data_IF_417500826038
#
_entry.id   IF_417500826038
#
_cell.length_a   1.000
_cell.length_b   1.000
_cell.length_c   1.000
_cell.angle_alpha   90.00
_cell.angle_beta   90.00
_cell.angle_gamma   90.00
#
_symmetry.space_group_name_H-M   'P 1'
#
loop_
_entity.id
_entity.type
_entity.pdbx_description
1 polymer ?
#
# COMPACT_ATOMS: atom_id res chain seq x y z
N UNK A 1 -2.34 10.39 29.46
CA UNK A 1 -2.64 11.21 27.79
C UNK A 1 -1.50 11.04 27.12
N UNK A 2 -1.69 10.88 25.51
CA UNK A 2 -0.54 10.80 24.71
C UNK A 2 -0.21 12.34 24.60
N UNK A 3 0.60 13.08 24.30
CA UNK A 3 0.89 14.28 24.29
C UNK A 3 0.70 14.52 22.98
N UNK A 4 -0.49 15.37 22.47
CA UNK A 4 -1.23 15.61 20.47
C UNK A 4 0.02 16.64 20.04
N UNK A 5 0.77 16.74 20.87
CA UNK A 5 1.91 17.61 20.57
C UNK A 5 3.62 17.08 19.69
N UNK A 6 3.73 15.50 19.83
CA UNK A 6 3.80 14.04 19.31
C UNK A 6 4.28 13.88 17.85
N UNK A 7 4.86 13.86 17.79
CA UNK A 7 4.80 13.10 15.84
C UNK A 7 5.92 12.32 15.77
N UNK A 8 5.73 11.09 14.62
CA UNK A 8 6.40 9.71 14.46
C UNK A 8 6.42 9.79 13.34
N UNK A 9 7.22 9.74 12.63
CA UNK A 9 7.87 9.35 11.07
C UNK A 9 7.23 7.98 11.16
N UNK A 10 6.54 8.05 9.59
CA UNK A 10 6.25 6.86 8.82
C UNK A 10 6.55 6.77 7.61
N UNK A 11 6.98 5.08 7.20
CA UNK A 11 7.18 4.66 6.10
C UNK A 11 6.08 4.24 5.53
N UNK A 12 5.61 4.76 3.84
CA UNK A 12 4.61 4.43 3.12
C UNK A 12 5.45 3.78 1.86
N UNK A 13 5.36 3.06 1.08
CA UNK A 13 6.25 2.87 0.41
C UNK A 13 7.49 3.43 0.20
N UNK A 14 7.62 4.44 -0.95
CA UNK A 14 8.80 5.39 -0.28
C UNK A 14 8.72 6.91 -0.08
N UNK A 15 7.29 6.62 0.77
CA UNK A 15 7.09 8.17 1.23
C UNK A 15 7.64 8.22 2.87
N UNK A 16 8.57 9.23 3.25
CA UNK A 16 8.29 9.28 5.13
C UNK A 16 7.45 10.56 4.78
N UNK A 17 6.45 10.37 6.03
CA UNK A 17 5.71 11.22 6.55
C UNK A 17 5.69 11.16 7.98
N UNK A 18 5.53 12.08 8.85
CA UNK A 18 5.14 12.67 10.49
C UNK A 18 3.74 12.73 10.76
N UNK A 19 3.23 11.38 11.21
CA UNK A 19 2.15 11.52 12.16
C UNK A 19 1.98 12.05 13.26
N UNK A 20 0.60 12.20 13.97
CA UNK A 20 0.63 12.53 15.61
C UNK A 20 0.35 11.10 16.20
N UNK A 21 1.44 11.01 17.26
CA UNK A 21 1.46 9.85 18.06
C UNK A 21 0.18 9.17 18.60
N UNK A 22 -1.01 10.52 18.66
CA UNK A 22 -2.58 9.76 18.81
C UNK A 22 -3.33 9.49 18.06
N UNK A 23 -2.42 8.82 16.72
CA UNK A 23 -3.05 8.33 15.93
C UNK A 23 -2.42 6.84 15.72
N UNK A 24 -3.71 5.87 15.35
CA UNK A 24 -2.85 4.44 14.97
C UNK A 24 -3.46 3.83 13.77
N UNK A 25 -2.30 3.52 13.45
CA UNK A 25 -2.26 2.74 11.67
C UNK A 25 -3.08 1.84 11.60
N UNK A 26 -4.49 1.92 11.26
CA UNK A 26 -5.44 1.08 10.95
C UNK A 26 -5.54 0.33 9.55
N UNK A 27 -5.00 0.83 8.54
CA UNK A 27 -4.61 0.41 7.54
C UNK A 27 -3.24 0.70 6.49
N UNK A 28 -2.78 -0.09 6.11
CA UNK A 28 -1.80 0.38 5.04
C UNK A 28 -2.21 -1.03 3.85
N UNK A 29 -1.92 -0.40 3.08
CA UNK A 29 -2.42 -1.43 1.45
C UNK A 29 -2.06 -0.88 0.21
N UNK A 30 -1.99 -1.64 -0.97
CA UNK A 30 -1.58 -1.20 -1.89
C UNK A 30 -0.72 -2.52 -2.71
N UNK A 31 0.41 -1.99 -4.02
CA UNK A 31 1.03 -3.14 -4.27
C UNK A 31 2.46 -2.22 -4.52
N UNK A 32 3.62 -3.14 -4.73
CA UNK A 32 4.93 -2.63 -5.05
C UNK A 32 5.27 -4.33 -5.40
N UNK A 33 5.98 -4.08 -6.58
CA UNK A 33 6.20 -5.42 -7.26
C UNK A 33 5.21 -6.38 -7.74
N UNK A 34 4.58 -6.77 -6.96
CA UNK A 34 3.55 -7.89 -6.55
C UNK A 34 2.23 -7.02 -6.54
N UNK A 35 1.21 -8.04 -7.17
CA UNK A 35 -0.47 -7.41 -7.14
C UNK A 35 -0.91 -7.88 -5.88
N UNK A 36 -0.32 -8.00 -4.88
CA UNK A 36 -1.05 -8.32 -3.66
C UNK A 36 0.37 -8.71 -2.70
N UNK A 37 0.41 -8.43 -1.30
CA UNK A 37 1.43 -8.68 -0.51
C UNK A 37 0.49 -8.76 1.34
N UNK A 38 0.72 -9.39 1.87
CA UNK A 38 0.25 -9.89 3.23
C UNK A 38 1.30 -10.14 4.39
N UNK A 39 1.11 -10.15 5.12
CA UNK A 39 1.96 -10.50 6.54
C UNK A 39 0.98 -11.51 7.24
N UNK A 40 1.76 -12.74 7.30
CA UNK A 40 0.15 -13.65 7.44
C UNK A 40 0.72 -13.83 9.36
N UNK A 41 1.95 -13.87 9.86
CA UNK A 41 2.30 -13.99 10.94
C UNK A 41 3.57 -14.36 11.67
N UNK A 42 3.83 -14.73 12.58
CA UNK A 42 5.10 -15.54 12.85
C UNK A 42 5.16 -16.23 12.42
N UNK A 43 6.10 -16.91 11.80
CA UNK A 43 6.51 -18.63 11.85
C UNK A 43 7.58 -18.62 11.10
N UNK A 44 8.70 -19.75 10.62
CA UNK A 44 9.53 -20.43 9.77
C UNK A 44 9.19 -21.03 8.60
N UNK A 45 9.85 -21.23 8.13
CA UNK A 45 9.74 -22.68 7.07
C UNK A 45 8.19 -23.31 6.94
N UNK A 46 7.89 -23.70 7.80
CA UNK A 46 7.12 -24.89 7.93
C UNK A 46 5.81 -24.31 7.94
N UNK A 47 5.84 -23.38 8.81
CA UNK A 47 4.50 -22.39 8.88
C UNK A 47 4.15 -22.17 7.66
N UNK A 48 5.18 -21.36 6.62
CA UNK A 48 4.56 -20.90 5.15
C UNK A 48 4.29 -22.46 4.16
N UNK A 49 4.74 -23.37 5.02
CA UNK A 49 4.46 -24.86 3.77
C UNK A 49 2.72 -25.19 4.65
N UNK A 50 2.46 -24.85 5.64
CA UNK A 50 1.07 -25.86 6.73
C UNK A 50 0.19 -24.52 5.83
N UNK A 51 0.19 -23.04 5.70
CA UNK A 51 -0.25 -22.35 5.53
C UNK A 51 -0.62 -22.37 3.42
N UNK A 52 1.01 -22.70 2.58
CA UNK A 52 0.24 -23.21 1.65
C UNK A 52 -0.67 -24.14 1.44
N UNK A 53 -0.25 -25.40 1.90
CA UNK A 53 -0.90 -26.20 2.16
C UNK A 53 -2.43 -26.39 2.53
N UNK A 54 -3.01 -25.57 3.39
CA UNK A 54 -4.11 -24.80 3.48
C UNK A 54 -5.18 -24.07 2.60
N UNK A 55 -3.98 -23.92 2.08
CA UNK A 55 -4.85 -22.88 0.66
C UNK A 55 -5.09 -23.77 -0.54
N UNK A 56 -4.17 -24.38 -0.23
CA UNK A 56 -4.21 -25.81 -1.79
C UNK A 56 -5.77 -26.62 -1.41
N UNK A 57 -5.65 -27.18 -0.30
CA UNK A 57 -7.07 -27.53 0.32
C UNK A 57 -8.57 -26.53 0.10
N UNK A 58 -8.39 -25.15 0.78
CA UNK A 58 -9.82 -24.58 0.58
C UNK A 58 -9.39 -24.08 -0.71
N UNK A 59 -8.43 -24.26 -2.14
CA UNK A 59 -8.80 -23.91 -3.23
C UNK A 59 -9.60 -25.17 -3.84
N UNK A 60 -9.32 -26.63 -4.07
CA UNK A 60 -9.56 -27.69 -4.19
C UNK A 60 -11.30 -28.03 -3.38
N UNK A 61 -11.59 -27.29 -2.18
CA UNK A 61 -12.70 -27.33 -1.74
C UNK A 61 -13.90 -26.32 -2.22
N UNK A 62 -13.25 -25.59 -2.78
CA UNK A 62 -14.17 -24.52 -3.90
C UNK A 62 -14.32 -23.34 -2.44
N UNK A 63 -13.70 -22.89 -1.42
CA UNK A 63 -14.71 -22.06 -0.49
C UNK A 63 -13.56 -20.45 -0.97
N UNK A 64 -12.18 -20.78 -1.11
CA UNK A 64 -11.76 -19.64 -1.90
C UNK A 64 -12.45 -18.55 -2.96
N UNK A 65 -12.49 -17.35 -3.02
CA UNK A 65 -13.02 -15.93 -3.49
C UNK A 65 -12.32 -15.24 -3.67
N UNK A 66 -12.32 -14.77 -4.66
CA UNK A 66 -11.68 -13.04 -4.70
C UNK A 66 -12.46 -12.19 -4.34
N UNK A 67 -11.69 -10.90 -4.49
CA UNK A 67 -12.35 -9.45 -3.89
C UNK A 67 -13.98 -9.36 -4.12
N UNK A 68 -14.03 -9.82 -5.74
CA UNK A 68 -15.00 -9.57 -6.68
C UNK A 68 -16.27 -11.29 -6.18
N UNK A 69 -15.72 -11.92 -4.59
CA UNK A 69 -16.96 -12.81 -4.76
C UNK A 69 -16.76 -14.08 -5.72
N UNK A 70 -15.98 -13.66 -6.81
CA UNK A 70 -15.64 -14.88 -7.73
C UNK A 70 -14.45 -16.11 -7.47
N UNK A 71 -15.30 -17.56 -7.10
CA UNK A 71 -14.35 -18.44 -6.70
C UNK A 71 -13.39 -18.42 -7.58
N UNK A 72 -11.81 -19.08 -6.73
CA UNK A 72 -10.69 -19.72 -7.40
C UNK A 72 -10.85 -21.17 -7.37
N UNK A 73 -10.16 -21.52 -8.46
CA UNK A 73 -9.85 -22.76 -9.15
C UNK A 73 -8.09 -23.12 -8.71
N UNK A 74 -8.11 -24.19 -7.97
CA UNK A 74 -6.59 -24.46 -7.70
C UNK A 74 -5.88 -25.12 -9.52
N UNK A 75 -5.16 -24.53 -9.68
CA UNK A 75 -4.38 -25.34 -10.86
C UNK A 75 -3.03 -26.07 -10.62
N UNK A 76 -1.78 -25.50 -10.19
CA UNK A 76 -1.10 -26.52 -9.48
C UNK A 76 -0.24 -26.03 -7.68
N UNK A 77 0.65 -26.57 -7.62
CA UNK A 77 1.72 -26.02 -6.39
C UNK A 77 3.20 -26.58 -6.62
N UNK A 78 4.15 -26.07 -6.40
CA UNK A 78 5.53 -26.11 -6.39
C UNK A 78 6.27 -25.61 -5.52
N UNK A 79 7.36 -25.68 -4.86
CA UNK A 79 8.11 -25.70 -3.75
C UNK A 79 9.75 -25.32 -4.43
N UNK A 80 10.08 -24.06 -5.05
CA UNK A 80 11.11 -23.28 -5.26
C UNK A 80 12.14 -23.09 -3.73
N UNK A 81 13.07 -23.99 -4.10
CA UNK A 81 14.10 -23.35 -2.64
C UNK A 81 13.01 -23.42 -1.71
N UNK A 82 13.04 -22.74 -0.42
CA UNK A 82 12.06 -22.27 0.87
C UNK A 82 10.83 -21.62 0.22
N UNK A 83 10.25 -21.33 -0.85
CA UNK A 83 9.34 -20.66 -1.49
C UNK A 83 8.51 -21.91 -2.01
N UNK A 84 6.91 -21.40 -1.07
CA UNK A 84 5.64 -22.38 -2.04
C UNK A 84 4.87 -21.29 -2.76
N UNK A 85 4.72 -22.49 -4.03
CA UNK A 85 3.92 -21.31 -5.17
C UNK A 85 2.74 -21.94 -5.04
N UNK A 86 1.80 -21.39 -4.93
CA UNK A 86 0.33 -21.96 -5.22
C UNK A 86 -0.26 -21.06 -6.78
N UNK A 87 -0.63 -21.90 -8.03
CA UNK A 87 -1.33 -21.22 -8.74
C UNK A 87 -2.84 -21.38 -8.85
N UNK A 88 -3.70 -20.43 -9.08
CA UNK A 88 -4.98 -20.39 -8.69
C UNK A 88 -5.74 -19.45 -10.24
N UNK A 89 -6.64 -19.99 -10.51
CA UNK A 89 -7.58 -19.33 -11.37
C UNK A 89 -8.90 -18.98 -11.16
N UNK A 90 -9.64 -17.78 -11.48
CA UNK A 90 -10.72 -17.19 -11.52
C UNK A 90 -11.71 -18.37 -11.97
N UNK A 91 -13.17 -18.58 -11.61
CA UNK A 91 -13.54 -19.44 -12.37
C UNK A 91 -14.67 -18.40 -13.19
N UNK A 92 -14.21 -18.55 -14.89
CA UNK A 92 -15.10 -18.03 -15.67
C UNK A 92 -16.35 -18.70 -16.17
N UNK A 93 -16.27 -19.89 -15.45
CA UNK A 93 -17.56 -20.96 -16.80
C UNK A 93 -19.15 -20.45 -16.70
N UNK A 94 -19.14 -19.23 -15.91
CA UNK A 94 -20.59 -18.55 -15.99
C UNK A 94 -20.26 -17.07 -16.72
N UNK A 95 -19.37 -16.81 -17.18
CA UNK A 95 -19.06 -15.69 -17.75
C UNK A 95 -18.86 -15.79 -19.42
N UNK A 96 -19.14 -14.58 -20.29
CA UNK A 96 -19.34 -14.80 -21.81
C UNK A 96 -17.65 -14.67 -22.32
N UNK A 97 -16.85 -14.08 -21.03
CA UNK A 97 -15.60 -13.88 -21.01
C UNK A 97 -14.09 -15.39 -21.31
N UNK A 98 -13.38 -15.64 -21.75
CA UNK A 98 -12.53 -16.45 -21.52
C UNK A 98 -11.51 -15.82 -21.20
N UNK A 99 -10.97 -16.36 -19.67
CA UNK A 99 -9.84 -15.48 -19.27
C UNK A 99 -9.11 -16.54 -18.68
N UNK A 100 -8.70 -17.52 -19.50
CA UNK A 100 -8.35 -18.84 -18.89
C UNK A 100 -6.31 -19.08 -19.29
N UNK A 101 -6.16 -17.64 -20.06
CA UNK A 101 -5.26 -16.90 -20.31
C UNK A 101 -4.61 -16.41 -18.83
N UNK A 102 -5.05 -15.98 -17.83
CA UNK A 102 -4.48 -15.26 -16.94
C UNK A 102 -4.91 -16.61 -15.47
N UNK A 103 -3.86 -16.37 -14.71
CA UNK A 103 -3.78 -17.02 -13.60
C UNK A 103 -3.11 -16.10 -12.31
N UNK A 104 -3.26 -16.35 -11.15
CA UNK A 104 -2.47 -15.67 -9.79
C UNK A 104 -1.46 -17.15 -9.61
N UNK A 105 0.09 -16.18 -9.08
CA UNK A 105 0.79 -17.11 -8.29
C UNK A 105 0.89 -16.43 -6.95
N UNK A 106 0.35 -17.22 -5.73
CA UNK A 106 0.66 -16.92 -4.47
C UNK A 106 1.90 -17.34 -3.94
N UNK A 107 3.10 -16.81 -3.51
CA UNK A 107 4.18 -17.51 -3.08
C UNK A 107 4.37 -17.28 -1.38
N UNK A 108 4.20 -18.04 -0.51
CA UNK A 108 4.22 -18.35 0.28
C UNK A 108 5.91 -18.55 0.90
N UNK A 109 6.00 -17.85 2.18
CA UNK A 109 7.54 -17.83 2.44
C UNK A 109 7.72 -17.13 3.94
N UNK A 110 9.20 -17.55 4.78
CA UNK A 110 9.13 -16.68 5.60
C UNK A 110 10.61 -16.14 5.30
N UNK A 111 10.71 -14.85 6.70
CA UNK A 111 11.98 -14.18 6.31
C UNK A 111 11.34 -13.69 7.96
N UNK A 112 12.89 -13.87 8.56
CA UNK A 112 13.34 -13.63 10.42
C UNK A 112 12.33 -14.07 11.04
N UNK A 113 11.52 -15.38 11.10
CA UNK A 113 10.58 -15.94 11.74
C UNK A 113 9.10 -15.21 11.32
N UNK A 114 8.91 -14.71 10.65
CA UNK A 114 7.41 -13.79 10.08
C UNK A 114 6.88 -14.72 8.73
N UNK A 115 6.21 -15.19 8.30
CA UNK A 115 5.53 -15.63 7.28
C UNK A 115 4.55 -14.17 6.49
N UNK A 116 4.82 -14.78 5.04
CA UNK A 116 4.35 -13.41 3.95
C UNK A 116 3.82 -14.15 2.72
N UNK A 117 2.47 -13.36 2.55
CA UNK A 117 2.24 -14.38 1.13
C UNK A 117 2.51 -12.52 0.18
N UNK A 118 2.74 -13.32 -1.28
CA UNK A 118 2.75 -12.32 -1.92
C UNK A 118 2.37 -13.01 -3.34
N UNK A 119 1.49 -12.06 -4.12
CA UNK A 119 0.35 -12.57 -5.14
C UNK A 119 0.85 -11.91 -6.40
N UNK A 120 0.90 -12.66 -8.00
CA UNK A 120 1.23 -11.85 -9.24
C UNK A 120 0.42 -12.51 -9.93
N UNK A 121 -0.26 -11.59 -11.02
CA UNK A 121 -1.03 -11.89 -12.01
C UNK A 121 0.09 -12.34 -12.72
N UNK A 122 -0.38 -13.60 -13.46
CA UNK A 122 0.66 -14.08 -14.17
C UNK A 122 -0.25 -14.22 -16.30
N UNK A 123 0.31 -14.21 -16.90
CA UNK A 123 -0.63 -14.43 -18.55
C UNK A 123 0.80 -15.38 -18.94
N UNK A 124 0.53 -15.94 -20.42
CA UNK A 124 1.30 -16.87 -20.88
C UNK A 124 2.17 -16.29 -21.76
N UNK A 125 2.72 -14.79 -21.74
CA UNK A 125 3.32 -14.55 -22.48
C UNK A 125 4.74 -14.33 -21.57
N UNK A 126 4.77 -13.67 -20.18
CA UNK A 126 5.48 -13.44 -19.21
C UNK A 126 5.39 -14.33 -17.89
N UNK A 127 4.96 -15.34 -18.06
CA UNK A 127 5.03 -16.23 -16.91
C UNK A 127 6.45 -16.21 -16.44
N UNK A 128 7.43 -16.75 -16.88
CA UNK A 128 8.74 -16.48 -16.59
C UNK A 128 9.64 -15.40 -15.64
N UNK A 129 8.91 -14.33 -16.17
CA UNK A 129 9.49 -13.09 -15.75
C UNK A 129 8.76 -12.86 -14.67
N UNK A 130 7.29 -12.92 -14.66
CA UNK A 130 6.71 -12.28 -13.33
C UNK A 130 6.94 -13.48 -12.31
N UNK A 131 7.46 -14.66 -12.57
CA UNK A 131 7.83 -15.91 -10.84
C UNK A 131 9.28 -15.34 -10.67
N UNK A 132 10.27 -14.80 -11.55
CA UNK A 132 11.13 -14.61 -11.48
C UNK A 132 10.99 -13.39 -10.48
N UNK A 133 10.09 -12.17 -10.35
CA UNK A 133 10.13 -11.39 -10.15
C UNK A 133 9.36 -11.31 -8.39
N UNK A 134 8.08 -12.28 -8.87
CA UNK A 134 7.68 -12.67 -7.35
C UNK A 134 8.55 -13.75 -6.25
N UNK A 135 9.82 -14.32 -6.91
CA UNK A 135 10.20 -15.27 -6.05
C UNK A 135 12.03 -14.08 -5.57
N UNK A 136 12.24 -13.07 -6.47
CA UNK A 136 12.88 -11.82 -6.08
C UNK A 136 12.51 -10.60 -4.95
N UNK A 137 10.84 -10.43 -4.96
CA UNK A 137 10.12 -10.20 -4.02
C UNK A 137 10.34 -10.83 -2.61
N UNK A 138 9.90 -12.27 -2.57
CA UNK A 138 10.14 -12.94 -1.59
C UNK A 138 11.18 -12.94 -0.66
N UNK A 139 12.91 -13.27 -1.45
CA UNK A 139 14.30 -12.93 -1.28
C UNK A 139 14.69 -11.73 -0.58
N UNK A 140 13.73 -10.77 -1.14
CA UNK A 140 14.12 -9.22 -0.96
C UNK A 140 13.46 -8.99 0.28
N UNK A 141 12.57 -9.72 0.84
CA UNK A 141 11.57 -9.32 1.91
C UNK A 141 11.99 -9.41 3.60
N UNK A 142 11.88 -8.71 4.16
CA UNK A 142 11.98 -8.98 5.91
C UNK A 142 10.83 -8.09 6.71
N UNK A 143 10.45 -8.67 7.61
CA UNK A 143 9.62 -8.00 8.62
C UNK A 143 10.08 -6.91 9.16
N UNK A 144 9.08 -5.84 9.22
CA UNK A 144 9.65 -4.59 10.21
C UNK A 144 8.33 -4.11 11.05
N UNK A 145 8.83 -3.42 12.10
CA UNK A 145 7.86 -2.43 12.55
C UNK A 145 6.86 -0.75 11.94
N UNK A 146 5.56 -0.89 12.07
CA UNK A 146 4.86 -0.07 11.28
C UNK A 146 5.83 1.16 10.71
N UNK A 147 6.80 1.64 11.98
CA UNK A 147 7.44 3.10 11.77
C UNK A 147 8.78 2.71 12.29
N UNK A 148 9.22 1.76 11.78
CA UNK A 148 10.39 1.40 11.70
C UNK A 148 11.04 2.40 10.06
N UNK A 149 12.36 3.02 10.13
CA UNK A 149 12.18 3.78 9.16
C UNK A 149 13.71 2.66 8.52
N UNK A 150 13.49 2.00 7.17
CA UNK A 150 14.04 0.89 6.73
C UNK A 150 15.62 2.01 6.16
N UNK A 151 16.90 1.39 6.61
CA UNK A 151 18.00 1.78 5.73
C UNK A 151 18.36 0.90 4.14
N UNK A 152 18.35 1.84 3.45
CA UNK A 152 18.93 1.40 1.56
C UNK A 152 17.47 1.28 1.09
N UNK A 153 17.67 1.09 0.09
CA UNK A 153 16.93 1.11 -1.38
C UNK A 153 15.70 0.29 -1.37
N UNK A 154 14.14 0.46 -1.60
CA UNK A 154 13.40 -0.65 -1.09
C UNK A 154 11.75 0.42 -0.84
N UNK A 155 11.08 -1.05 -0.39
CA UNK A 155 9.90 -0.12 -0.14
C UNK A 155 9.53 -0.61 0.87
N UNK A 156 8.07 0.32 1.89
CA UNK A 156 8.01 -0.09 2.76
C UNK A 156 6.35 -0.57 2.39
N UNK A 157 5.94 -1.97 2.96
CA UNK A 157 4.77 -2.30 2.63
C UNK A 157 4.14 -2.56 3.77
N UNK A 158 2.55 -3.01 4.04
CA UNK A 158 2.34 -3.60 5.11
C UNK A 158 2.65 -4.64 5.97
N UNK A 159 4.09 -4.38 7.16
CA UNK A 159 4.25 -5.26 8.17
C UNK A 159 5.60 -5.44 7.40
N UNK A 160 6.02 -4.97 6.29
CA UNK A 160 7.61 -5.50 5.89
C UNK A 160 8.14 -4.50 4.86
N UNK A 161 9.17 -4.76 4.64
CA UNK A 161 10.09 -3.96 3.63
C UNK A 161 10.80 -4.38 2.67
N UNK A 162 10.34 -4.37 1.36
CA UNK A 162 11.34 -4.90 0.39
C UNK A 162 12.42 -4.61 -0.39
N UNK A 163 13.10 -4.97 -0.18
CA UNK A 163 14.97 -4.17 -0.40
C UNK A 163 15.40 -4.46 -1.83
N UNK A 164 14.41 -3.74 -2.67
CA UNK A 164 14.59 -3.65 -4.64
C UNK A 164 14.21 -2.74 -5.00
N UNK A 165 15.31 -1.97 -6.19
CA UNK A 165 15.23 -0.82 -6.79
C UNK A 165 13.25 -0.55 -7.22
N UNK A 166 13.20 0.80 -7.57
CA UNK A 166 11.96 1.25 -7.93
C UNK A 166 12.20 0.37 -8.98
N UNK A 167 10.21 -0.12 -9.27
CA UNK A 167 9.87 -0.59 -10.42
C UNK A 167 8.26 -0.12 -9.95
N UNK A 168 7.55 0.81 -9.60
CA UNK A 168 6.25 1.34 -9.60
C UNK A 168 5.57 0.42 -8.34
N UNK A 169 4.84 1.31 -7.71
CA UNK A 169 4.28 0.92 -6.43
C UNK A 169 2.63 1.75 -6.40
N UNK A 170 2.09 1.26 -6.09
CA UNK A 170 0.81 1.80 -5.49
C UNK A 170 0.78 2.01 -3.60
N UNK A 171 0.51 2.96 -3.00
CA UNK A 171 0.68 3.00 -1.78
C UNK A 171 -0.01 3.34 -0.81
N UNK A 172 -1.43 2.97 0.15
CA UNK A 172 -2.00 3.56 0.16
C UNK A 172 -1.85 3.40 2.24
N UNK A 173 -2.36 4.57 2.74
CA UNK A 173 -1.91 4.05 4.13
C UNK A 173 -2.92 5.02 5.10
N UNK A 174 -3.67 4.85 5.97
CA UNK A 174 -4.85 5.22 6.69
C UNK A 174 -4.52 5.35 8.24
N UNK A 175 -4.89 6.84 8.82
CA UNK A 175 -4.61 6.72 10.25
C UNK A 175 -5.66 7.28 10.74
N UNK A 176 -5.61 6.98 12.49
CA UNK A 176 -7.47 7.35 13.07
C UNK A 176 -6.59 7.11 14.54
N UNK A 177 -7.74 8.24 15.13
CA UNK A 177 -7.86 8.45 16.71
C UNK A 177 -8.49 7.69 17.04
N UNK A 178 -7.47 6.48 18.28
CA UNK A 178 -8.04 5.44 18.50
C UNK A 178 -9.59 6.11 19.45
N UNK A 179 -10.44 5.13 19.18
CA UNK A 179 -12.32 5.40 19.55
C UNK A 179 -13.12 6.47 19.03
N UNK A 180 -12.40 7.20 18.04
CA UNK A 180 -12.87 8.35 17.41
C UNK A 180 -12.77 7.74 15.89
N UNK A 181 -13.62 7.23 15.30
CA UNK A 181 -13.61 6.50 13.81
C UNK A 181 -13.82 7.90 12.95
N UNK A 182 -14.49 9.24 12.98
CA UNK A 182 -14.40 10.15 12.43
C UNK A 182 -13.19 11.36 12.53
N UNK A 183 -11.95 10.84 12.99
CA UNK A 183 -10.85 11.95 12.88
C UNK A 183 -9.64 10.95 12.15
N UNK A 184 -9.24 11.54 11.21
CA UNK A 184 -8.44 10.60 10.47
C UNK A 184 -7.24 11.43 9.65
N UNK A 185 -6.09 11.08 9.15
CA UNK A 185 -5.24 10.82 8.36
C UNK A 185 -4.99 9.87 7.23
N UNK A 186 -5.58 9.94 6.12
CA UNK A 186 -5.23 9.59 5.02
C UNK A 186 -4.40 9.48 3.40
N UNK A 187 -3.15 8.63 3.42
CA UNK A 187 -2.05 8.88 2.30
C UNK A 187 -2.66 7.71 1.14
N UNK A 188 -2.15 8.39 0.07
CA UNK A 188 -1.95 7.24 -1.54
C UNK A 188 -0.45 8.30 -1.67
N UNK A 189 0.05 7.01 -2.30
CA UNK A 189 1.45 7.07 -2.98
C UNK A 189 1.53 6.72 -4.19
N UNK A 190 1.76 6.91 -5.20
CA UNK A 190 1.56 6.14 -6.55
C UNK A 190 3.53 6.82 -7.34
N UNK A 191 3.92 5.71 -7.79
CA UNK A 191 5.42 5.68 -8.59
C UNK A 191 5.44 4.99 -9.67
N UNK A 192 5.77 5.47 -10.65
CA UNK A 192 5.35 4.43 -11.95
C UNK A 192 6.48 4.86 -12.82
N UNK A 193 7.18 3.69 -13.87
CA UNK A 193 8.10 3.87 -13.88
C UNK A 193 8.61 4.69 -15.00
N UNK A 194 9.31 4.97 -15.75
CA UNK A 194 10.28 5.54 -17.10
C UNK A 194 8.74 5.31 -18.47
N UNK A 195 8.39 5.83 -19.24
CA UNK A 195 8.15 5.39 -19.82
C UNK A 195 6.79 4.82 -20.06
N UNK A 196 6.37 4.10 -18.59
CA UNK A 196 5.05 4.09 -18.22
C UNK A 196 3.69 4.62 -18.82
N UNK A 197 2.17 4.55 -18.56
CA UNK A 197 1.43 4.80 -18.71
C UNK A 197 1.52 6.34 -17.75
N UNK A 198 0.93 7.38 -18.30
CA UNK A 198 0.92 8.40 -17.21
C UNK A 198 -0.31 8.30 -16.02
N UNK A 199 0.69 8.93 -14.85
CA UNK A 199 -0.39 9.07 -13.64
C UNK A 199 -1.64 10.38 -13.63
N UNK A 200 -2.47 9.76 -13.49
CA UNK A 200 -4.16 10.43 -13.06
C UNK A 200 -3.04 11.80 -11.97
N UNK A 201 -3.17 13.03 -13.14
CA UNK A 201 -2.95 14.26 -11.80
C UNK A 201 -3.75 15.15 -12.03
N UNK A 202 -4.90 15.01 -12.32
CA UNK A 202 -6.05 16.31 -12.50
C UNK A 202 -6.08 16.88 -11.54
N UNK A 203 -6.14 16.22 -9.73
CA UNK A 203 -6.36 17.23 -8.99
C UNK A 203 -5.36 18.13 -8.83
N UNK A 204 -4.01 17.89 -9.11
CA UNK A 204 -2.56 18.32 -8.64
C UNK A 204 -2.73 19.74 -9.87
N UNK A 205 -3.17 19.23 -11.12
CA UNK A 205 -2.81 19.82 -12.23
C UNK A 205 -4.72 20.66 -12.17
N UNK A 206 -4.94 20.93 -11.06
CA UNK A 206 -6.15 21.63 -11.38
C UNK A 206 -5.90 23.15 -10.99
N UNK A 207 -6.92 23.84 -11.70
CA UNK A 207 -7.36 25.57 -11.02
C UNK A 207 -7.99 25.68 -10.12
N UNK A 208 -8.21 24.27 -9.18
CA UNK A 208 -9.59 24.76 -8.02
C UNK A 208 -8.48 24.60 -6.79
N UNK A 209 -8.29 25.46 -5.56
CA UNK A 209 -7.17 25.50 -4.61
C UNK A 209 -6.23 26.08 -4.80
N UNK A 210 -5.46 26.19 -3.64
CA UNK A 210 -4.25 26.88 -3.43
C UNK A 210 -2.86 25.98 -3.54
N UNK A 211 -1.64 26.75 -4.27
CA UNK A 211 -0.82 25.89 -4.87
C UNK A 211 -0.04 25.59 -3.40
N UNK A 212 0.68 24.10 -3.47
CA UNK A 212 1.04 23.97 -2.89
C UNK A 212 2.66 23.06 -3.61
N UNK A 213 3.71 22.81 -2.53
CA UNK A 213 4.65 21.72 -2.84
C UNK A 213 4.76 20.94 -1.93
N UNK A 214 4.93 20.05 -2.12
CA UNK A 214 5.14 18.77 -0.60
C UNK A 214 6.10 17.26 -1.38
N UNK A 215 7.27 17.31 -0.50
CA UNK A 215 8.11 16.51 -0.82
C UNK A 215 8.96 16.82 -2.17
N UNK A 216 8.91 17.78 -2.70
CA UNK A 216 9.23 18.77 -3.70
C UNK A 216 8.64 18.64 -5.17
N UNK A 217 7.13 18.07 -5.00
CA UNK A 217 6.12 17.60 -5.94
C UNK A 217 5.54 19.17 -5.84
N UNK A 218 4.92 19.60 -7.32
CA UNK A 218 4.20 20.46 -7.24
C UNK A 218 2.71 20.33 -7.09
N UNK A 219 1.41 21.11 -6.94
CA UNK A 219 0.21 20.81 -6.78
C UNK A 219 -0.80 21.56 -6.31
N UNK A 220 -1.85 21.09 -5.41
CA UNK A 220 -3.31 21.83 -5.15
C UNK A 220 -3.48 21.22 -3.77
N UNK A 221 -3.70 22.15 -3.10
CA UNK A 221 -4.59 21.72 -1.79
C UNK A 221 -6.02 22.44 -1.69
N UNK A 222 -6.65 22.27 -0.51
CA UNK A 222 -7.79 22.69 -0.41
C UNK A 222 -8.04 22.43 1.03
N UNK A 223 -9.21 23.73 1.32
CA UNK A 223 -9.78 23.47 2.83
C UNK A 223 -10.67 23.62 3.39
N UNK A 224 -11.94 22.96 4.16
CA UNK A 224 -12.93 22.97 4.02
C UNK A 224 -13.25 23.00 5.59
N UNK A 225 -14.09 23.89 6.19
CA UNK A 225 -14.71 24.17 7.49
C UNK A 225 -16.14 23.64 7.87
N UNK A 226 -17.30 23.84 6.69
CA UNK A 226 -18.45 23.72 6.56
C UNK A 226 -18.89 22.52 7.46
N UNK A 227 -18.86 21.35 7.23
CA UNK A 227 -19.86 20.55 7.69
C UNK A 227 -18.70 18.92 8.63
N UNK A 228 -17.52 19.11 7.82
CA UNK A 228 -16.31 18.65 8.89
C UNK A 228 -14.88 19.63 8.96
N UNK A 229 -13.51 19.67 9.28
CA UNK A 229 -12.71 19.92 9.14
C UNK A 229 -11.82 19.07 8.17
N UNK A 230 -11.73 19.55 7.08
CA UNK A 230 -10.70 18.71 5.70
C UNK A 230 -10.20 19.49 5.34
N UNK A 231 -8.85 18.78 5.15
CA UNK A 231 -8.09 19.11 4.26
C UNK A 231 -7.22 18.34 3.21
N UNK A 232 -7.19 18.57 2.25
CA UNK A 232 -6.45 17.71 1.15
C UNK A 232 -5.23 18.32 0.50
N UNK A 233 -4.54 17.61 0.30
CA UNK A 233 -3.30 17.89 -1.09
C UNK A 233 -3.34 17.02 -2.02
N UNK A 234 -2.93 17.24 -3.29
CA UNK A 234 -2.85 16.29 -4.56
C UNK A 234 -1.36 17.15 -5.07
N UNK A 235 -0.58 16.20 -5.08
CA UNK A 235 0.66 16.41 -5.43
C UNK A 235 1.20 15.63 -6.70
N UNK A 236 2.11 16.01 -7.17
CA UNK A 236 2.58 15.06 -8.71
C UNK A 236 3.71 15.64 -9.62
N UNK A 237 4.53 14.73 -10.19
CA UNK A 237 5.16 14.97 -11.72
C UNK A 237 4.71 13.94 -12.56
N UNK A 238 4.61 13.91 -13.85
CA UNK A 238 4.26 12.89 -14.79
C UNK A 238 5.48 11.97 -14.71
N UNK A 239 5.57 10.97 -15.40
CA UNK A 239 6.40 10.08 -15.71
C UNK A 239 6.73 10.92 -17.27
N UNK A 240 7.81 10.26 -17.72
CA UNK A 240 8.47 10.80 -18.83
C UNK A 240 9.67 9.12 -19.38
N UNK A 241 10.08 9.55 -20.61
CA UNK A 241 11.29 8.14 -20.68
C UNK A 241 12.17 8.19 -19.85
N UNK A 242 12.89 9.04 -18.87
CA UNK A 242 13.90 9.22 -18.40
C UNK A 242 13.61 9.55 -16.95
N UNK A 243 12.30 9.71 -16.28
CA UNK A 243 12.05 9.65 -15.23
C UNK A 243 11.02 9.15 -14.91
N UNK A 244 11.13 9.06 -13.26
CA UNK A 244 9.86 8.01 -12.61
C UNK A 244 8.31 9.47 -12.34
N UNK A 245 7.50 9.01 -12.56
CA UNK A 245 5.95 9.64 -12.51
C UNK A 245 5.99 9.59 -11.07
N UNK A 246 5.38 10.75 -10.13
CA UNK A 246 5.11 10.32 -8.92
C UNK A 246 3.45 10.88 -8.27
N UNK A 247 2.92 10.53 -7.64
CA UNK A 247 1.51 11.25 -7.31
C UNK A 247 1.78 10.83 -5.79
N UNK A 248 1.08 11.72 -4.85
CA UNK A 248 1.10 12.04 -3.44
C UNK A 248 -0.16 12.76 -3.35
N UNK A 249 -1.37 12.07 -2.59
CA UNK A 249 -2.56 12.64 -1.81
C UNK A 249 -2.82 12.40 -0.13
N UNK A 250 -2.45 13.88 0.61
CA UNK A 250 -2.68 13.70 1.44
C UNK A 250 -4.18 14.36 2.12
N UNK A 251 -5.00 13.62 3.07
CA UNK A 251 -5.97 13.99 3.52
C UNK A 251 -5.96 13.82 4.56
N UNK A 252 -6.25 15.03 5.57
CA UNK A 252 -6.81 15.06 6.85
C UNK A 252 -8.20 15.35 7.11
N UNK A 253 -9.26 14.49 7.63
CA UNK A 253 -10.23 15.16 8.15
C UNK A 253 -10.59 14.93 9.94
N UNK A 254 -11.51 15.75 10.17
CA UNK A 254 -12.53 15.36 11.99
C UNK A 254 -13.83 15.77 11.19
N UNK A 255 -14.38 14.56 10.89
CA UNK A 255 -16.01 14.87 10.94
C UNK A 255 -17.09 14.52 11.95
N UNK A 256 -16.32 14.96 13.32
CA UNK A 256 -17.36 15.03 14.73
C UNK A 256 -18.09 16.10 14.68
N UNK A 257 -18.98 15.72 15.21
CA UNK A 257 -19.87 16.76 15.40
C UNK A 257 -19.99 16.96 17.39
N UNK A 258 -20.04 18.25 17.95
CA UNK A 258 -19.82 19.27 17.35
C UNK A 258 -18.02 19.08 17.07
N UNK A 259 -17.61 19.43 15.49
CA UNK A 259 -16.26 19.64 15.02
C UNK A 259 -15.93 20.63 15.39
N UNK A 260 -14.19 21.04 15.51
CA UNK A 260 -13.45 22.29 15.57
C UNK A 260 -13.36 22.62 17.41
N UNK A 261 -13.97 21.08 17.91
CA UNK A 261 -13.81 21.77 19.39
C UNK A 261 -12.92 20.32 20.42
N UNK A 262 -12.58 20.91 21.31
CA UNK A 262 -11.25 19.98 21.91
C UNK A 262 -11.63 18.61 22.01
N UNK A 263 -10.41 17.41 21.78
CA UNK A 263 -9.60 17.87 21.28
C UNK A 263 -8.75 18.38 20.56
N UNK A 264 -9.54 18.21 19.40
CA UNK A 264 -9.45 18.68 18.07
C UNK A 264 -9.58 20.01 17.70
N UNK A 265 -9.19 20.73 18.20
CA UNK A 265 -9.78 22.43 17.89
C UNK A 265 -9.14 22.82 16.48
N UNK A 266 -9.74 23.68 15.88
CA UNK A 266 -9.54 24.39 14.35
C UNK A 266 -7.85 24.43 14.05
N UNK A 267 -7.37 25.39 15.23
CA UNK A 267 -6.05 26.03 15.00
C UNK A 267 -4.74 24.21 15.62
N UNK A 268 -5.86 23.40 16.00
CA UNK A 268 -4.90 22.02 16.30
C UNK A 268 -4.80 21.50 14.93
N UNK A 269 -6.15 21.64 14.26
CA UNK A 269 -6.29 20.87 12.92
C UNK A 269 -5.36 21.34 12.12
N UNK A 270 -5.44 22.77 11.82
CA UNK A 270 -4.44 23.58 10.93
C UNK A 270 -2.95 23.19 11.68
N UNK A 271 -2.31 23.13 12.33
CA UNK A 271 -1.15 22.24 12.73
C UNK A 271 -0.80 21.01 12.63
N UNK A 272 -1.54 19.87 12.63
CA UNK A 272 -1.44 18.63 12.09
C UNK A 272 -1.23 19.02 11.24
N UNK A 273 -2.18 19.62 10.05
CA UNK A 273 -2.57 19.71 8.62
C UNK A 273 -0.78 20.65 8.21
N UNK A 274 -0.10 21.19 8.75
CA UNK A 274 1.07 21.83 8.41
C UNK A 274 2.15 21.18 8.33
N UNK A 275 2.28 20.21 9.75
CA UNK A 275 3.53 19.17 9.96
C UNK A 275 2.71 18.23 8.69
N UNK A 276 1.97 17.53 8.55
CA UNK A 276 1.95 16.60 7.60
C UNK A 276 2.32 17.14 6.25
N UNK A 277 2.16 18.56 5.87
CA UNK A 277 2.84 18.65 4.67
C UNK A 277 4.28 18.94 4.10
N UNK A 278 4.89 19.63 5.40
CA UNK A 278 6.18 19.84 5.30
C UNK A 278 6.99 18.66 6.23
N UNK A 279 6.44 17.56 6.44
CA UNK A 279 7.77 16.37 6.77
C UNK A 279 7.21 15.92 5.88
N UNK A 280 6.31 15.58 4.59
CA UNK A 280 6.20 14.65 3.77
C UNK A 280 8.04 14.72 2.67
N UNK A 281 8.61 13.66 2.78
CA UNK A 281 9.81 13.35 1.59
C UNK A 281 10.12 11.65 1.35
N UNK A 282 10.39 12.11 0.06
CA UNK A 282 10.69 10.24 -0.41
C UNK A 282 12.21 10.26 -0.23
N UNK A 283 11.68 8.76 0.39
CA UNK A 283 13.10 7.86 1.24
C UNK A 283 13.32 7.77 -0.08
N UNK A 284 15.02 7.92 -0.35
CA UNK A 284 15.96 8.07 -1.15
C UNK A 284 16.86 6.51 -0.69
#
# INVERSE_FOLDING_TARGET
MANADEFKTYCIGRLLIDIPVSFELVNQSGWAYVSEFERLGPGGHEEAERIAREQVNALKDGVVTSQTGRRQLYLSQEKIGDVYVVSRQGDYSTSSMDLSYMWFEDAFFSSQGVVFRAAIVMDETDADTQRQKLLRVANATRPREPDEIPRGEGSCVAGAFIALPPEGEVQGATFRLPNEDPIGVRISFSLRKPGERELDLEAAQSNIGSRITIAGLPGRYGKDYGREIFYMASVGQQTTDQQFGLSLDVRYFDRRRPFGVEPFTREKADQIWDRLVDSARIRR
#
